data_IF_799282643729
#
_entry.id   IF_799282643729
#
_cell.length_a   1.000
_cell.length_b   1.000
_cell.length_c   1.000
_cell.angle_alpha   90.00
_cell.angle_beta   90.00
_cell.angle_gamma   90.00
#
_symmetry.space_group_name_H-M   'P 1'
#
loop_
_entity.id
_entity.type
_entity.pdbx_description
1 polymer ?
#
# COMPACT_ATOMS: atom_id res chain seq x y z
N UNK A 1 -9.41 9.48 10.98
CA UNK A 1 -8.70 7.81 11.12
C UNK A 1 -9.55 6.81 10.01
N UNK A 2 -9.11 6.42 8.78
CA UNK A 2 -10.22 5.32 8.07
C UNK A 2 -10.37 4.13 8.61
N UNK A 3 -11.70 3.73 8.93
CA UNK A 3 -12.08 2.98 9.49
C UNK A 3 -12.41 1.55 8.55
N UNK A 4 -11.27 1.40 7.77
CA UNK A 4 -11.75 0.32 6.88
C UNK A 4 -11.84 -0.92 7.20
N UNK A 5 -12.48 -1.64 8.37
CA UNK A 5 -12.90 -2.97 8.62
C UNK A 5 -14.74 -3.55 8.04
N UNK A 6 -14.29 -4.33 7.07
CA UNK A 6 -15.23 -5.22 6.58
C UNK A 6 -16.08 -5.59 7.97
N UNK A 7 -17.50 -5.52 7.48
CA UNK A 7 -18.62 -6.14 8.56
C UNK A 7 -18.42 -7.59 8.25
N UNK A 8 -18.23 -8.54 6.73
CA UNK A 8 -18.97 -9.58 6.81
C UNK A 8 -17.80 -10.68 6.38
N UNK A 9 -15.94 -10.28 6.55
CA UNK A 9 -15.14 -10.92 6.29
C UNK A 9 -14.03 -10.23 7.12
N UNK A 10 -12.69 -11.14 7.61
CA UNK A 10 -11.88 -10.42 8.31
C UNK A 10 -10.89 -9.32 7.92
N UNK A 11 -11.01 -8.38 8.79
CA UNK A 11 -10.08 -7.40 8.34
C UNK A 11 -9.56 -6.62 9.56
N UNK A 12 -8.72 -5.80 9.56
CA UNK A 12 -7.82 -5.30 10.42
C UNK A 12 -7.87 -3.65 10.37
N UNK A 13 -8.24 -2.52 11.68
CA UNK A 13 -8.00 -1.32 10.62
C UNK A 13 -6.48 -0.68 11.09
N UNK A 14 -6.05 -0.54 10.64
CA UNK A 14 -4.36 -0.50 10.80
C UNK A 14 -3.82 0.82 10.63
N UNK A 15 -3.87 1.90 11.50
CA UNK A 15 -2.79 3.20 11.33
C UNK A 15 -1.94 3.44 10.63
N UNK A 16 -1.81 4.20 9.65
CA UNK A 16 -0.18 4.48 9.20
C UNK A 16 1.07 4.59 10.16
N UNK A 17 0.77 5.32 11.00
CA UNK A 17 1.45 5.54 11.96
C UNK A 17 2.01 4.10 12.39
N UNK A 18 0.84 3.06 12.84
CA UNK A 18 1.14 2.16 13.27
C UNK A 18 1.77 1.09 12.55
N UNK A 19 1.50 1.45 11.54
CA UNK A 19 2.08 0.30 10.63
C UNK A 19 3.61 1.09 10.50
N UNK A 20 4.02 2.21 10.35
CA UNK A 20 5.38 2.70 10.27
C UNK A 20 6.13 2.00 11.45
N UNK A 21 5.28 2.69 12.89
CA UNK A 21 6.16 2.15 14.24
C UNK A 21 6.70 0.49 14.11
N UNK A 22 5.69 -0.12 13.49
CA UNK A 22 5.71 -2.10 13.53
C UNK A 22 6.91 -2.08 12.47
N UNK A 23 6.54 -1.65 10.92
CA UNK A 23 7.89 -1.92 10.27
C UNK A 23 9.04 -1.47 11.26
N UNK A 24 9.34 -0.12 11.68
CA UNK A 24 10.67 0.04 12.22
C UNK A 24 10.54 -0.51 13.49
N UNK A 25 9.69 -0.46 14.25
CA UNK A 25 10.48 -1.34 15.73
C UNK A 25 10.23 -2.94 15.78
N UNK A 26 9.85 -3.55 14.68
CA UNK A 26 9.57 -4.46 14.85
C UNK A 26 9.55 -5.64 13.87
N UNK A 27 9.20 -5.28 12.32
CA UNK A 27 9.19 -6.51 11.06
C UNK A 27 10.53 -6.25 10.75
N UNK A 28 10.69 -4.96 10.32
CA UNK A 28 12.01 -4.94 9.54
C UNK A 28 13.37 -5.04 10.70
N UNK A 29 13.42 -4.50 11.64
CA UNK A 29 14.82 -5.49 12.37
C UNK A 29 14.47 -6.61 12.78
N UNK A 30 13.58 -7.53 12.90
CA UNK A 30 13.35 -8.83 13.00
C UNK A 30 13.80 -9.58 11.70
N UNK A 31 13.29 -9.43 10.30
CA UNK A 31 13.89 -9.69 8.85
C UNK A 31 15.29 -9.58 9.17
N UNK A 32 15.94 -8.32 9.28
CA UNK A 32 17.16 -7.71 9.00
C UNK A 32 18.25 -9.37 10.01
N UNK A 33 17.68 -9.38 11.53
CA UNK A 33 18.41 -10.22 12.43
C UNK A 33 18.40 -11.43 11.74
N UNK A 34 17.30 -11.93 11.26
CA UNK A 34 17.11 -13.45 10.68
C UNK A 34 17.86 -13.53 8.99
N UNK A 35 18.07 -12.25 8.45
CA UNK A 35 18.70 -12.77 6.96
C UNK A 35 17.51 -12.77 6.34
N UNK A 36 16.24 -12.89 6.51
CA UNK A 36 14.73 -12.46 5.81
C UNK A 36 15.10 -11.19 4.42
N UNK A 37 15.42 -11.96 3.57
CA UNK A 37 15.54 -10.98 2.28
C UNK A 37 14.38 -10.60 1.63
N UNK A 38 13.18 -11.60 2.26
CA UNK A 38 11.29 -11.07 1.62
C UNK A 38 11.69 -9.31 1.79
N UNK A 39 11.17 -8.52 0.24
CA UNK A 39 10.70 -7.32 0.41
C UNK A 39 9.42 -7.18 1.52
N UNK A 40 9.48 -6.03 1.92
CA UNK A 40 8.07 -5.36 2.67
C UNK A 40 7.36 -4.38 1.92
N UNK A 41 6.34 -4.44 1.92
CA UNK A 41 5.37 -3.56 0.44
C UNK A 41 4.53 -2.81 1.88
N UNK A 42 4.53 -1.60 1.78
CA UNK A 42 3.40 -0.91 3.01
C UNK A 42 1.57 -0.57 2.03
N UNK A 43 1.21 0.04 2.88
CA UNK A 43 -0.03 0.17 2.91
C UNK A 43 -1.23 -0.99 2.43
N UNK A 44 -1.07 -1.45 0.87
CA UNK A 44 -1.49 -2.49 0.24
C UNK A 44 -3.53 -1.82 0.07
N UNK A 45 -3.60 -1.03 -0.32
CA UNK A 45 -5.20 -0.40 -0.14
C UNK A 45 -5.32 0.34 -1.49
N UNK A 46 -6.77 0.86 -1.15
CA UNK A 46 -6.87 1.49 -3.08
C UNK A 46 -6.29 3.16 -3.37
N UNK A 47 -5.99 3.52 -4.20
CA UNK A 47 -5.65 4.67 -4.86
C UNK A 47 -6.36 6.32 -3.90
N UNK A 48 -7.17 6.22 -3.11
CA UNK A 48 -7.85 6.98 -2.62
C UNK A 48 -7.14 7.77 -1.25
N UNK A 49 -6.14 7.14 -0.81
CA UNK A 49 -5.83 7.49 0.25
C UNK A 49 -3.81 7.77 0.09
N UNK A 50 -3.47 8.21 -0.55
CA UNK A 50 -2.25 8.38 -0.87
C UNK A 50 -1.26 8.79 0.16
N UNK A 51 -1.76 9.44 1.35
CA UNK A 51 -0.98 10.15 2.37
C UNK A 51 -0.70 8.67 3.07
N UNK A 52 -1.28 7.79 3.35
CA UNK A 52 -1.18 6.67 3.83
C UNK A 52 0.38 5.82 3.79
N UNK A 53 0.94 5.50 2.57
CA UNK A 53 1.88 5.43 2.24
C UNK A 53 3.15 6.29 2.27
N UNK A 54 2.65 7.91 1.95
CA UNK A 54 3.55 8.72 2.28
C UNK A 54 3.76 8.60 3.78
N UNK A 55 3.42 8.69 4.90
CA UNK A 55 3.50 8.34 6.28
C UNK A 55 4.38 7.13 6.33
N UNK A 56 4.39 5.93 5.73
CA UNK A 56 5.68 5.26 6.00
C UNK A 56 6.95 5.50 5.27
N UNK A 57 6.45 6.35 3.75
CA UNK A 57 8.00 6.19 3.29
C UNK A 57 8.33 7.48 3.88
N UNK A 58 8.04 8.13 4.41
CA UNK A 58 8.59 9.74 5.38
C UNK A 58 9.44 9.52 6.15
N UNK A 59 9.24 8.54 6.95
CA UNK A 59 9.92 7.85 7.94
C UNK A 59 10.97 7.41 7.57
N UNK A 60 12.04 7.88 8.24
CA UNK A 60 13.38 7.29 7.49
C UNK A 60 13.73 5.69 7.92
N UNK A 61 13.55 5.41 8.77
CA UNK A 61 13.42 3.91 9.58
C UNK A 61 12.80 3.10 8.67
N UNK A 62 11.24 3.33 9.01
CA UNK A 62 10.45 2.05 8.56
C UNK A 62 10.80 2.13 7.04
N UNK A 63 10.83 3.73 5.96
CA UNK A 63 11.28 3.07 4.53
C UNK A 63 12.63 2.68 4.29
N UNK A 64 13.56 2.49 5.33
CA UNK A 64 14.94 1.57 5.43
C UNK A 64 14.62 -0.31 5.18
N UNK A 65 13.40 -0.11 5.66
CA UNK A 65 12.83 -1.56 5.36
C UNK A 65 11.80 -1.73 4.55
N UNK A 66 11.16 -1.04 4.00
CA UNK A 66 9.75 -0.58 3.26
C UNK A 66 10.69 -0.60 1.23
N UNK A 67 10.26 -1.83 0.89
CA UNK A 67 10.58 -1.63 -0.56
C UNK A 67 9.64 -0.51 -1.34
N UNK A 68 8.51 -0.18 -1.04
CA UNK A 68 7.25 0.07 -2.20
C UNK A 68 5.99 -0.17 -1.10
N UNK A 69 5.07 0.66 -2.33
CA UNK A 69 3.53 0.58 -1.56
C UNK A 69 2.95 -0.56 -2.63
N UNK A 70 2.40 -1.40 -1.83
CA UNK A 70 0.87 -1.85 -2.21
C UNK A 70 -0.27 -1.24 -2.19
N UNK A 71 -0.70 -1.61 -4.13
CA UNK A 71 -2.42 -0.73 -4.29
C UNK A 71 -3.24 -1.74 -4.81
N UNK A 72 -4.64 -0.93 -4.55
CA UNK A 72 -5.86 -2.31 -5.38
C UNK A 72 -6.52 -0.87 -5.86
N UNK A 73 -7.69 -1.02 -7.02
CA UNK A 73 -8.13 -0.43 -7.74
C UNK A 73 -9.24 0.03 -7.56
N UNK A 74 -9.78 -0.61 -6.20
CA UNK A 74 -11.08 -0.68 -6.00
C UNK A 74 -11.64 0.74 -5.76
N UNK A 75 -11.29 2.01 -5.62
CA UNK A 75 -11.63 3.45 -4.83
C UNK A 75 -10.34 4.10 -5.54
N UNK A 76 -10.52 5.54 -5.69
CA UNK A 76 -9.77 6.41 -6.54
C UNK A 76 -9.38 6.39 -7.40
N UNK A 77 -8.17 7.01 -7.90
CA UNK A 77 -7.84 7.27 -9.43
C UNK A 77 -6.24 6.48 -9.11
N UNK A 78 -5.68 5.72 -10.23
CA UNK A 78 -4.01 5.72 -10.52
C UNK A 78 -3.20 6.79 -10.54
N UNK A 79 -3.44 7.91 -10.99
CA UNK A 79 -2.29 9.17 -10.90
C UNK A 79 -2.06 9.28 -8.61
N UNK A 80 -2.69 8.65 -8.19
CA UNK A 80 -1.66 8.41 -6.90
C UNK A 80 -0.38 8.15 -7.06
N UNK A 81 -0.61 6.95 -8.11
CA UNK A 81 0.99 6.26 -7.82
C UNK A 81 2.28 6.78 -8.35
N UNK A 82 1.47 7.69 -9.42
CA UNK A 82 2.31 8.96 -9.90
C UNK A 82 2.74 9.90 -8.66
N UNK A 83 1.78 10.65 -7.69
CA UNK A 83 2.09 11.77 -6.77
C UNK A 83 2.68 11.08 -5.38
N UNK A 84 2.85 9.80 -5.31
CA UNK A 84 3.78 9.40 -4.75
C UNK A 84 5.09 8.79 -5.23
N UNK A 85 5.02 8.09 -6.34
CA UNK A 85 6.49 7.93 -7.47
C UNK A 85 7.29 9.56 -6.90
N UNK A 86 6.71 10.09 -7.41
CA UNK A 86 7.45 11.87 -7.61
C UNK A 86 7.76 12.11 -5.95
N UNK A 87 7.15 11.93 -4.89
CA UNK A 87 7.81 12.09 -3.72
C UNK A 87 8.79 11.15 -3.00
N UNK A 88 8.36 10.10 -3.59
CA UNK A 88 9.80 8.61 -3.30
C UNK A 88 10.59 7.80 -4.33
N UNK A 89 10.65 9.05 -5.24
CA UNK A 89 11.49 8.32 -6.67
C UNK A 89 12.27 6.73 -6.68
N UNK A 90 12.85 6.60 -5.76
CA UNK A 90 13.86 5.35 -5.61
C UNK A 90 13.04 4.32 -4.65
N UNK A 91 10.87 4.01 -4.39
CA UNK A 91 10.69 3.38 -4.06
C UNK A 91 9.09 2.43 -4.77
N UNK A 92 9.40 1.56 -4.96
CA UNK A 92 8.56 0.24 -6.26
C UNK A 92 7.37 0.89 -5.81
N UNK A 93 6.53 0.73 -6.96
CA UNK A 93 5.01 0.92 -6.91
C UNK A 93 4.23 -0.60 -7.68
N UNK A 94 3.57 -1.18 -6.94
CA UNK A 94 2.67 -2.75 -7.15
C UNK A 94 1.32 -2.40 -6.79
N UNK A 95 0.71 -2.99 -7.81
CA UNK A 95 -0.57 -3.14 -7.95
C UNK A 95 -0.88 -4.71 -7.67
N UNK A 96 -1.64 -4.99 -6.34
CA UNK A 96 -1.52 -5.89 -5.60
C UNK A 96 -2.92 -6.64 -5.87
N UNK A 97 -3.88 -6.19 -5.83
CA UNK A 97 -5.68 -6.46 -5.84
C UNK A 97 -6.38 -5.73 -6.93
N UNK A 98 -6.97 -6.47 -7.93
CA UNK A 98 -7.78 -5.91 -8.64
C UNK A 98 -8.70 -6.65 -9.68
N UNK A 99 -10.07 -6.35 -9.07
CA UNK A 99 -11.03 -7.35 -9.14
C UNK A 99 -12.37 -6.67 -9.63
N UNK A 100 -12.89 -6.96 -11.40
CA UNK A 100 -14.41 -6.54 -11.52
C UNK A 100 -15.80 -7.40 -11.32
N UNK A 101 -16.58 -7.47 -11.26
CA UNK A 101 -17.94 -7.89 -11.11
C UNK A 101 -18.79 -7.18 -11.80
N UNK A 102 -20.47 -7.57 -11.11
CA UNK A 102 -21.66 -7.08 -11.61
C UNK A 102 -22.31 -6.00 -11.23
N UNK A 103 -21.56 -5.26 -10.06
CA UNK A 103 -21.21 -3.79 -10.15
C UNK A 103 -20.45 -2.95 -10.56
N UNK A 104 -19.13 -2.94 -11.52
CA UNK A 104 -19.12 -2.18 -12.41
C UNK A 104 -20.17 -2.27 -13.70
N UNK A 105 -20.90 -1.49 -13.71
CA UNK A 105 -21.49 -0.98 -14.99
C UNK A 105 -20.69 -0.95 -16.19
N UNK A 106 -21.54 -1.68 -17.16
CA UNK A 106 -20.80 -2.31 -18.50
C UNK A 106 -19.46 -1.38 -19.21
N UNK A 107 -19.07 -0.63 -18.80
CA UNK A 107 -18.19 0.09 -18.76
C UNK A 107 -16.52 -0.02 -18.06
N UNK A 108 -16.45 -1.63 -17.83
CA UNK A 108 -15.73 -2.64 -17.28
C UNK A 108 -13.89 -1.94 -17.57
N UNK A 109 -12.99 -2.07 -16.97
CA UNK A 109 -11.88 -1.79 -17.47
C UNK A 109 -11.54 -2.34 -18.46
N UNK A 110 -10.92 -1.08 -19.30
CA UNK A 110 -10.88 -1.61 -20.42
C UNK A 110 -8.79 -2.09 -20.26
N UNK A 111 -9.30 -3.78 -20.50
CA UNK A 111 -8.50 -4.34 -20.79
C UNK A 111 -7.68 -4.07 -21.96
N UNK A 112 -6.77 -3.26 -22.31
CA UNK A 112 -5.74 -2.65 -23.64
C UNK A 112 -5.11 -1.33 -23.60
N UNK A 113 -5.15 -0.74 -22.57
CA UNK A 113 -3.87 0.28 -22.52
C UNK A 113 -2.97 -0.04 -21.28
N UNK A 114 -2.37 -0.66 -21.37
CA UNK A 114 -0.79 -1.00 -20.66
C UNK A 114 -0.04 -1.58 -21.72
#
# INVERSE_FOLDING_TARGET
MSTEVPNGYPGMSFPASDETNFIKNNLGPTFAQNGITTKILGYDHNWDQPGYPTIILSDASASSYTAGTAWHCYGGTVDAQTTVHNSFPNKDAWETECSGGTWENSNGFPWGQV
#
